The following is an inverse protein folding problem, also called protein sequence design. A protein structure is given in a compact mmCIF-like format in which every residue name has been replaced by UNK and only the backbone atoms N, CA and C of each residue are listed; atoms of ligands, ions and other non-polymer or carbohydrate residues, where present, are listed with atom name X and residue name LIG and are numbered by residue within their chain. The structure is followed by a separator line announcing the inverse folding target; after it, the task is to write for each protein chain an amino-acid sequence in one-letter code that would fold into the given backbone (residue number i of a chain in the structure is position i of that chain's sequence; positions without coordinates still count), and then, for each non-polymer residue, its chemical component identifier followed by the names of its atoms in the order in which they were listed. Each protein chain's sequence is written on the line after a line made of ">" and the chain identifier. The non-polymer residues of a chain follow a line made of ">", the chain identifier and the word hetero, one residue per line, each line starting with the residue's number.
data_IF_421392684579
#
_entry.id   IF_421392684579
#
_cell.length_a   1.000
_cell.length_b   1.000
_cell.length_c   1.000
_cell.angle_alpha   90.00
_cell.angle_beta   90.00
_cell.angle_gamma   90.00
#
_symmetry.space_group_name_H-M   'P 1'
#
loop_
_entity.id
_entity.type
_entity.pdbx_description
1 polymer ?
#
# COMPACT_ATOMS: atom_id res chain seq x y z
N UNK A 1 9.11 -7.11 1.41
CA UNK A 1 8.41 -7.60 2.76
C UNK A 1 7.20 -7.55 1.75
N UNK A 2 6.05 -8.37 2.40
CA UNK A 2 4.38 -8.56 1.99
C UNK A 2 4.22 -7.55 3.05
N UNK A 3 3.41 -6.85 2.99
CA UNK A 3 2.38 -6.10 3.59
C UNK A 3 0.87 -6.60 3.65
N UNK A 4 0.49 -7.39 4.61
CA UNK A 4 -1.16 -7.98 5.07
C UNK A 4 -2.39 -7.01 5.10
N UNK A 5 -3.01 -7.70 4.46
CA UNK A 5 -4.39 -6.55 3.82
C UNK A 5 -4.96 -6.35 5.24
N UNK A 6 -5.08 -6.75 6.50
CA UNK A 6 -5.51 -6.06 7.69
C UNK A 6 -4.72 -4.83 7.90
N UNK A 7 -3.40 -4.89 7.66
CA UNK A 7 -2.16 -3.80 7.85
C UNK A 7 -2.96 -2.51 6.95
N UNK A 8 -3.63 -2.42 6.16
CA UNK A 8 -3.66 -1.44 4.94
C UNK A 8 -5.31 -0.78 4.99
N UNK A 9 -5.71 -0.10 4.54
CA UNK A 9 -6.88 0.71 4.29
C UNK A 9 -6.84 1.21 3.10
N UNK A 10 -7.80 1.07 1.88
CA UNK A 10 -7.61 1.25 0.57
C UNK A 10 -8.27 2.94 0.26
N UNK A 11 -7.64 3.38 -0.41
CA UNK A 11 -8.43 4.56 -1.11
C UNK A 11 -8.64 4.51 -2.56
N UNK A 12 -9.82 4.53 -3.13
CA UNK A 12 -9.81 4.51 -4.60
C UNK A 12 -9.19 5.46 -5.51
N UNK A 13 -8.46 5.55 -6.24
CA UNK A 13 -8.13 6.74 -7.41
C UNK A 13 -8.30 5.62 -8.99
N UNK A 14 -8.29 6.84 -9.52
CA UNK A 14 -9.70 6.68 -10.72
C UNK A 14 -8.63 5.94 -11.61
N UNK A 15 -7.65 5.65 -11.89
CA UNK A 15 -6.41 5.10 -13.24
C UNK A 15 -5.74 4.32 -12.51
N UNK A 16 -5.51 2.85 -12.39
CA UNK A 16 -4.43 1.68 -12.24
C UNK A 16 -3.28 1.69 -11.50
N UNK A 17 -3.64 2.99 -10.17
CA UNK A 17 -2.86 2.93 -8.78
C UNK A 17 -3.68 3.23 -7.72
N UNK A 18 -3.49 2.37 -6.82
CA UNK A 18 -4.42 2.50 -5.56
C UNK A 18 -3.33 3.29 -4.67
N UNK A 19 -4.19 3.87 -3.64
CA UNK A 19 -3.43 4.18 -2.18
C UNK A 19 -4.26 3.68 -1.54
N UNK A 20 -2.77 3.56 -0.27
CA UNK A 20 -2.97 2.78 1.13
C UNK A 20 -2.55 3.15 2.03
N UNK A 21 -3.06 3.46 3.01
CA UNK A 21 -2.82 4.45 4.35
C UNK A 21 -2.29 2.70 5.06
N UNK A 22 -1.00 2.71 5.82
CA UNK A 22 -0.67 1.68 6.42
C UNK A 22 -0.63 2.02 7.84
N UNK A 23 -1.37 0.97 8.78
CA UNK A 23 -1.01 1.08 9.96
C UNK A 23 0.10 1.66 10.93
N UNK A 24 0.10 2.34 11.55
CA UNK A 24 0.99 2.30 12.76
C UNK A 24 2.16 1.67 13.29
N UNK A 25 3.27 1.72 12.87
CA UNK A 25 4.02 0.30 13.19
C UNK A 25 4.22 -0.49 12.11
N UNK A 26 3.68 -0.57 11.07
CA UNK A 26 4.50 -1.38 9.97
C UNK A 26 4.82 -0.05 9.14
N UNK A 27 6.31 -0.48 8.60
CA UNK A 27 7.09 -0.24 7.91
C UNK A 27 6.57 -0.76 6.44
N UNK A 28 6.99 0.32 5.35
CA UNK A 28 6.96 -0.59 4.15
C UNK A 28 8.18 0.49 3.24
N UNK A 29 8.53 -0.21 1.44
CA UNK A 29 9.68 0.30 1.15
C UNK A 29 8.80 0.13 -0.17
N UNK A 30 9.56 0.50 -1.17
CA UNK A 30 9.75 0.69 -2.12
C UNK A 30 9.88 -0.98 -2.67
N UNK A 31 8.88 -1.32 -3.89
CA UNK A 31 9.11 -2.90 -4.40
C UNK A 31 8.53 -3.64 -3.51
N UNK A 32 7.82 -2.88 -2.29
CA UNK A 32 6.88 -4.19 -1.24
C UNK A 32 5.66 -4.46 -1.82
N UNK A 33 5.46 -5.32 -1.87
CA UNK A 33 4.15 -6.01 -2.16
C UNK A 33 2.80 -5.84 -1.05
N UNK A 34 1.74 -5.12 -1.23
CA UNK A 34 0.66 -4.98 -0.45
C UNK A 34 -0.57 -5.69 -1.24
N UNK A 35 -0.95 -7.19 -0.42
CA UNK A 35 -1.99 -7.60 -0.68
C UNK A 35 -3.36 -7.07 -0.34
N UNK A 36 -4.76 -6.87 -0.94
CA UNK A 36 -5.64 -6.31 -0.53
C UNK A 36 -6.88 -6.86 -1.80
N UNK A 37 -7.68 -7.77 -1.48
CA UNK A 37 -9.33 -7.74 -1.99
C UNK A 37 -8.66 -9.34 -2.86
N UNK A 38 -7.66 -9.82 -2.02
CA UNK A 38 -7.18 -10.78 -3.45
C UNK A 38 -6.56 -10.34 -4.18
N UNK A 39 -6.22 -8.77 -4.54
CA UNK A 39 -4.89 -8.76 -5.45
C UNK A 39 -3.73 -8.35 -4.90
N UNK A 40 -2.71 -8.93 -5.53
CA UNK A 40 -1.54 -8.04 -5.14
C UNK A 40 -1.28 -6.62 -5.94
N UNK A 41 -0.33 -5.77 -5.28
CA UNK A 41 -0.13 -4.19 -5.86
C UNK A 41 1.37 -4.32 -5.51
N UNK A 42 2.07 -3.78 -6.04
CA UNK A 42 3.45 -3.25 -5.85
C UNK A 42 3.31 -1.93 -5.65
N UNK A 43 4.22 -1.85 -4.34
CA UNK A 43 4.37 0.00 -4.14
C UNK A 43 5.62 0.24 -4.84
N UNK A 44 4.95 1.76 -5.37
CA UNK A 44 5.61 2.44 -6.17
C UNK A 44 5.81 3.76 -6.01
N UNK A 45 5.39 3.91 -4.58
CA UNK A 45 5.42 5.69 -3.85
C UNK A 45 5.51 4.99 -2.42
N UNK A 46 6.27 6.33 -1.68
CA UNK A 46 5.90 6.28 -0.23
C UNK A 46 5.95 7.94 -0.04
N UNK A 47 4.82 8.03 1.16
CA UNK A 47 4.66 9.23 1.40
C UNK A 47 4.08 8.84 2.78
N UNK A 48 5.61 9.54 3.59
CA UNK A 48 5.61 9.36 5.41
C UNK A 48 4.35 10.60 6.00
N UNK A 49 3.17 10.56 6.59
CA UNK A 49 2.58 11.81 6.81
C UNK A 49 2.78 11.64 8.29
N UNK A 50 3.21 12.86 8.79
CA UNK A 50 3.53 12.52 10.27
C UNK A 50 2.50 13.48 10.95
N UNK A 51 1.31 12.40 10.79
CA UNK A 51 0.12 12.69 11.54
C UNK A 51 -0.65 11.21 12.07
N UNK A 52 -0.36 11.28 13.47
CA UNK A 52 -0.32 9.48 13.94
C UNK A 52 0.93 8.32 13.78
N UNK A 53 1.57 8.75 12.85
CA UNK A 53 2.67 7.66 12.70
C UNK A 53 2.52 6.61 11.23
N UNK A 54 1.09 6.94 10.86
CA UNK A 54 0.62 6.18 9.52
C UNK A 54 1.55 6.73 8.20
N UNK A 55 1.83 5.32 7.56
CA UNK A 55 2.77 5.82 6.43
C UNK A 55 1.39 5.32 5.15
N UNK A 56 1.71 6.31 4.39
CA UNK A 56 0.78 6.18 2.98
C UNK A 56 1.37 5.86 1.84
N UNK A 57 1.03 4.76 0.99
CA UNK A 57 1.55 4.34 -0.23
C UNK A 57 0.88 4.10 -1.10
N UNK A 58 1.57 4.58 -2.02
CA UNK A 58 1.07 4.31 -3.72
C UNK A 58 1.32 3.20 -4.28
N UNK A 59 0.56 2.35 -4.82
CA UNK A 59 0.91 1.19 -4.94
C UNK A 59 -0.01 1.14 -6.70
N UNK A 60 0.69 0.18 -7.64
CA UNK A 60 -0.03 -0.06 -8.64
C UNK A 60 -0.20 -1.43 -8.70
N UNK A 61 -1.55 -1.24 -9.61
CA UNK A 61 -2.09 -3.06 -9.71
C UNK A 61 -1.01 -3.98 -10.44
N UNK A 62 -0.61 -4.83 -9.26
CA UNK A 62 0.78 -6.16 -10.75
C UNK A 62 -0.51 -7.01 -10.75
N UNK A 63 -1.37 -7.43 -12.05
CA UNK A 63 -1.98 -8.53 -12.50
C UNK A 63 -0.98 -9.67 -12.31
N UNK A 64 -1.69 -10.40 -12.04
CA UNK A 64 -1.27 -12.52 -11.98
C UNK A 64 0.25 -12.63 -11.89
N UNK A 65 1.13 -12.82 -11.20
CA UNK A 65 1.87 -14.40 -11.67
C UNK A 65 1.15 -15.42 -11.38
#
# INVERSE_FOLDING_TARGET
>A
MIIEAHQVQRHSVETGKDVFTIAPGVSARFDDIVQYGGRSYRVVRLQRVTEGGASVVFATYKGKL
#
